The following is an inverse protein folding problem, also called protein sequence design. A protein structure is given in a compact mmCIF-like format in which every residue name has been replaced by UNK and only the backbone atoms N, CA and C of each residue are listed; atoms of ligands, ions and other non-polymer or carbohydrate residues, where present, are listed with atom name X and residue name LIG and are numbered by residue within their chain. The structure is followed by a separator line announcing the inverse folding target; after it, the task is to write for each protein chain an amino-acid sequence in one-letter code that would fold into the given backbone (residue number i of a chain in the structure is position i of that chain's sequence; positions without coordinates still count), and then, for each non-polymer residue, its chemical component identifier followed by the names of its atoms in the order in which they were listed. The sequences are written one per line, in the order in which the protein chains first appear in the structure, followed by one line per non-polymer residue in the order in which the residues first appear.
data_IF_694939912784
#
_entry.id   IF_694939912784
#
_cell.length_a   1.000
_cell.length_b   1.000
_cell.length_c   1.000
_cell.angle_alpha   90.00
_cell.angle_beta   90.00
_cell.angle_gamma   90.00
#
_symmetry.space_group_name_H-M   'P 1'
#
loop_
_entity.id
_entity.type
_entity.pdbx_description
1 polymer ?
#
# COMPACT_ATOMS: atom_id res chain seq x y z
N UNK A 1 -69.69 -41.22 -19.01
CA UNK A 1 -69.53 -41.99 -17.44
C UNK A 1 -68.25 -41.59 -16.79
N UNK A 2 -67.85 -40.82 -15.83
CA UNK A 2 -66.55 -40.63 -14.94
C UNK A 2 -65.46 -40.52 -15.51
N UNK A 3 -64.67 -39.45 -15.04
CA UNK A 3 -63.79 -39.52 -14.15
C UNK A 3 -63.05 -40.83 -13.30
N UNK A 4 -61.36 -40.64 -13.66
CA UNK A 4 -60.44 -40.75 -12.29
C UNK A 4 -59.27 -40.82 -12.64
N UNK A 5 -58.30 -39.22 -12.32
CA UNK A 5 -57.42 -39.07 -12.37
C UNK A 5 -56.58 -39.80 -10.70
N UNK A 6 -54.83 -39.87 -11.27
CA UNK A 6 -54.29 -39.18 -9.92
C UNK A 6 -53.87 -40.91 -9.62
N UNK A 7 -52.60 -40.90 -9.36
CA UNK A 7 -51.14 -40.65 -8.05
C UNK A 7 -51.73 -42.69 -7.40
N UNK A 8 -49.94 -43.47 -7.44
CA UNK A 8 -49.11 -43.04 -6.45
C UNK A 8 -48.25 -44.55 -6.02
N UNK A 9 -46.67 -43.95 -5.86
CA UNK A 9 -45.94 -45.21 -5.27
C UNK A 9 -45.12 -45.24 -6.17
N UNK A 10 -43.69 -43.86 -6.21
CA UNK A 10 -42.79 -44.58 -5.09
C UNK A 10 -41.99 -45.29 -5.04
N UNK A 11 -40.75 -45.43 -5.24
CA UNK A 11 -39.58 -46.14 -5.20
C UNK A 11 -38.54 -46.77 -6.56
N UNK A 12 -38.01 -45.68 -6.93
CA UNK A 12 -36.62 -46.26 -7.12
C UNK A 12 -35.67 -44.82 -7.46
N UNK A 13 -36.00 -44.17 -5.94
CA UNK A 13 -35.33 -43.23 -5.80
C UNK A 13 -33.99 -44.12 -5.22
N UNK A 14 -33.24 -44.35 -5.22
CA UNK A 14 -31.81 -44.46 -4.96
C UNK A 14 -31.23 -45.61 -6.05
N UNK A 15 -30.30 -45.00 -6.43
CA UNK A 15 -28.70 -45.33 -6.69
C UNK A 15 -28.16 -44.34 -7.43
N UNK A 16 -28.18 -43.02 -7.65
CA UNK A 16 -27.85 -42.02 -8.37
C UNK A 16 -27.69 -40.65 -7.56
N UNK A 17 -27.84 -41.11 -5.85
CA UNK A 17 -27.50 -39.82 -5.10
C UNK A 17 -26.02 -38.99 -5.23
N UNK A 18 -26.14 -37.87 -5.87
CA UNK A 18 -24.77 -37.07 -5.17
C UNK A 18 -23.52 -37.06 -5.91
N UNK A 19 -23.40 -36.00 -6.61
CA UNK A 19 -22.08 -35.23 -6.66
C UNK A 19 -21.87 -35.22 -5.24
N UNK A 20 -20.60 -35.83 -4.80
CA UNK A 20 -20.10 -35.48 -3.72
C UNK A 20 -19.39 -34.29 -4.04
N UNK A 21 -20.23 -32.90 -3.52
CA UNK A 21 -19.53 -31.69 -3.51
C UNK A 21 -18.04 -32.05 -2.93
N UNK A 22 -16.83 -31.58 -3.29
CA UNK A 22 -16.28 -32.10 -2.99
C UNK A 22 -16.06 -30.96 -1.70
N UNK A 23 -15.81 -31.32 -0.48
CA UNK A 23 -15.46 -30.72 0.47
C UNK A 23 -14.30 -29.10 0.06
N UNK A 24 -15.02 -28.00 0.02
CA UNK A 24 -14.99 -27.02 -0.23
C UNK A 24 -13.85 -26.66 0.90
N UNK A 25 -12.49 -26.65 0.29
CA UNK A 25 -11.31 -26.67 1.35
C UNK A 25 -10.95 -25.49 1.46
N UNK A 26 -11.91 -24.39 2.98
CA UNK A 26 -11.75 -23.52 3.38
C UNK A 26 -10.37 -23.42 3.00
N UNK A 27 -9.81 -22.01 2.82
CA UNK A 27 -8.07 -21.49 2.95
C UNK A 27 -8.47 -21.06 4.74
N UNK A 28 -7.55 -21.56 5.08
CA UNK A 28 -7.40 -20.94 6.80
C UNK A 28 -7.57 -19.48 7.01
N UNK A 29 -7.01 -18.66 5.24
CA UNK A 29 -7.70 -17.20 5.53
C UNK A 29 -9.07 -16.93 5.29
N UNK A 30 -9.64 -17.62 4.64
CA UNK A 30 -11.09 -17.08 4.59
C UNK A 30 -12.38 -17.50 5.48
N UNK A 31 -11.35 -17.59 6.86
CA UNK A 31 -12.65 -17.64 7.89
C UNK A 31 -12.82 -16.23 8.79
N UNK A 32 -13.58 -15.10 8.06
CA UNK A 32 -13.95 -14.17 8.53
C UNK A 32 -13.35 -12.87 7.96
N UNK A 33 -12.82 -13.25 7.05
CA UNK A 33 -11.88 -11.76 6.24
C UNK A 33 -12.39 -10.89 5.03
N UNK A 34 -13.05 -10.11 5.23
CA UNK A 34 -13.98 -9.37 4.10
C UNK A 34 -12.34 -8.51 3.56
N UNK A 35 -11.80 -9.15 2.76
CA UNK A 35 -10.58 -8.73 1.74
C UNK A 35 -10.99 -7.18 0.75
N UNK A 36 -11.89 -7.39 0.64
CA UNK A 36 -12.52 -5.86 0.39
C UNK A 36 -12.57 -4.60 1.38
N UNK A 37 -13.25 -4.90 2.48
CA UNK A 37 -13.34 -4.12 3.38
C UNK A 37 -12.19 -3.33 4.12
N UNK A 38 -11.00 -4.68 4.37
CA UNK A 38 -9.46 -4.62 4.33
C UNK A 38 -8.63 -3.74 3.67
N UNK A 39 -9.28 -3.75 1.98
CA UNK A 39 -8.39 -3.12 1.26
C UNK A 39 -9.02 -1.54 1.17
N UNK A 40 -10.28 -1.38 1.47
CA UNK A 40 -10.84 -0.17 1.32
C UNK A 40 -10.50 0.73 2.79
N UNK A 41 -10.09 -0.31 3.97
CA UNK A 41 -9.44 0.64 5.17
C UNK A 41 -8.28 0.86 4.38
N UNK A 42 -7.30 0.13 4.14
CA UNK A 42 -5.95 1.22 3.89
C UNK A 42 -5.73 1.69 2.61
N UNK A 43 -6.57 1.64 2.03
CA UNK A 43 -7.14 2.60 0.53
C UNK A 43 -7.35 4.25 1.61
N UNK A 44 -8.28 4.51 1.99
CA UNK A 44 -8.79 5.28 3.10
C UNK A 44 -7.16 6.01 4.10
N UNK A 45 -6.76 5.15 4.88
CA UNK A 45 -5.55 5.48 5.34
C UNK A 45 -4.44 5.76 4.15
N UNK A 46 -4.24 5.51 3.69
CA UNK A 46 -3.05 5.36 2.32
C UNK A 46 -3.74 7.09 1.85
N UNK A 47 -5.09 7.78 1.75
CA UNK A 47 -5.50 8.62 1.13
C UNK A 47 -5.50 9.64 2.17
N UNK A 48 -5.38 9.64 3.44
CA UNK A 48 -5.19 10.41 4.74
C UNK A 48 -3.39 10.96 4.60
N UNK A 49 -2.80 9.71 4.24
CA UNK A 49 -1.43 9.64 4.43
C UNK A 49 -1.00 10.87 2.93
N UNK A 50 -1.60 10.53 2.15
CA UNK A 50 -1.26 11.53 0.33
C UNK A 50 -1.56 12.90 1.05
N UNK A 51 -2.83 12.96 1.89
CA UNK A 51 -3.57 14.41 2.09
C UNK A 51 -2.49 15.09 3.42
N UNK A 52 -2.26 14.96 4.13
CA UNK A 52 -0.66 14.97 5.29
C UNK A 52 0.37 15.33 4.76
N UNK A 53 0.77 14.12 4.00
CA UNK A 53 2.18 14.76 3.40
C UNK A 53 2.12 15.84 2.64
N UNK A 54 1.09 15.83 1.57
CA UNK A 54 0.90 17.22 0.52
C UNK A 54 0.98 18.08 1.58
N UNK A 55 0.16 18.11 2.39
CA UNK A 55 -0.20 19.63 3.31
C UNK A 55 1.27 19.85 3.54
N UNK A 56 1.99 19.05 4.39
CA UNK A 56 3.26 19.46 5.20
C UNK A 56 4.37 19.55 4.22
N UNK A 57 4.36 18.95 2.94
CA UNK A 57 4.76 19.59 1.63
C UNK A 57 4.84 21.09 1.37
N UNK A 58 3.55 21.24 1.09
CA UNK A 58 3.53 23.11 1.46
C UNK A 58 3.54 23.76 2.20
N UNK A 59 3.25 23.57 3.24
CA UNK A 59 3.92 23.94 4.52
C UNK A 59 5.46 24.13 4.90
N UNK A 60 6.23 23.30 4.77
CA UNK A 60 7.88 23.12 4.12
C UNK A 60 8.06 24.58 3.63
N UNK A 61 7.76 23.57 2.35
CA UNK A 61 8.12 24.58 0.90
C UNK A 61 7.72 26.26 1.33
N UNK A 62 6.76 26.71 1.65
CA UNK A 62 6.40 27.94 2.12
C UNK A 62 7.30 28.76 2.73
N UNK A 63 8.30 27.46 3.50
CA UNK A 63 9.20 28.64 4.37
C UNK A 63 10.19 28.81 3.32
N UNK A 64 11.40 30.06 3.20
CA UNK A 64 12.58 30.37 2.49
C UNK A 64 13.47 29.69 3.57
N UNK A 65 14.93 29.27 2.90
CA UNK A 65 15.52 28.75 3.73
C UNK A 65 16.65 29.67 4.06
N UNK A 66 16.75 30.25 5.24
CA UNK A 66 17.91 31.19 5.46
C UNK A 66 19.38 30.75 5.70
N UNK A 67 20.13 30.80 4.84
CA UNK A 67 21.61 30.58 4.75
C UNK A 67 22.12 31.31 5.74
N UNK A 68 22.93 30.69 6.71
CA UNK A 68 23.82 31.65 7.87
C UNK A 68 24.78 32.29 6.94
N UNK A 69 25.66 33.01 7.65
CA UNK A 69 26.42 33.62 7.43
C UNK A 69 27.66 33.00 7.57
N UNK A 70 28.75 32.53 6.32
CA UNK A 70 29.81 31.60 6.64
C UNK A 70 30.85 31.87 8.05
N UNK A 71 30.90 30.78 8.72
CA UNK A 71 31.54 30.77 10.05
C UNK A 71 33.14 31.53 9.42
N UNK A 72 33.69 31.58 10.52
CA UNK A 72 35.35 31.71 10.25
C UNK A 72 36.28 30.66 9.91
N UNK A 73 36.93 30.85 8.92
CA UNK A 73 38.24 29.79 8.37
C UNK A 73 38.49 28.84 9.32
N UNK A 74 38.17 28.24 10.49
CA UNK A 74 38.45 27.18 11.08
C UNK A 74 39.54 26.16 10.72
N UNK A 75 40.33 25.43 11.40
CA UNK A 75 41.61 24.85 10.58
C UNK A 75 40.67 23.15 10.52
N UNK A 76 39.27 23.09 10.82
CA UNK A 76 38.77 21.63 11.00
C UNK A 76 37.69 21.78 9.93
N UNK A 77 37.57 23.21 9.43
CA UNK A 77 36.07 23.15 8.35
C UNK A 77 37.06 22.97 6.56
N UNK A 78 36.32 22.69 5.62
CA UNK A 78 36.94 22.83 4.50
C UNK A 78 38.61 22.05 4.32
N UNK A 79 38.99 21.25 4.76
CA UNK A 79 40.12 20.10 5.01
C UNK A 79 39.85 19.44 3.69
N UNK A 80 41.05 19.82 2.82
CA UNK A 80 41.00 19.30 1.77
C UNK A 80 42.42 18.30 1.61
N UNK A 81 42.88 17.15 2.10
CA UNK A 81 44.26 15.77 2.30
C UNK A 81 44.38 15.84 1.06
N UNK A 82 43.40 14.98 0.04
CA UNK A 82 43.53 15.01 -1.51
C UNK A 82 42.48 15.65 -2.36
N UNK A 83 42.58 16.49 -3.45
CA UNK A 83 41.70 16.80 -4.47
C UNK A 83 40.56 15.54 -5.04
N UNK A 84 39.50 16.27 -5.43
CA UNK A 84 38.63 15.42 -5.96
C UNK A 84 38.93 15.80 -7.31
N UNK A 85 38.30 14.24 -7.59
CA UNK A 85 38.44 14.00 -9.05
C UNK A 85 37.42 15.14 -9.80
N UNK A 86 36.54 16.11 -9.70
CA UNK A 86 35.76 16.70 -10.44
C UNK A 86 35.95 17.85 -10.38
N UNK A 87 36.75 18.93 -9.01
CA UNK A 87 37.39 20.03 -9.29
C UNK A 87 37.40 20.59 -7.64
N UNK A 88 37.81 21.49 -7.53
CA UNK A 88 38.29 22.31 -5.65
C UNK A 88 36.72 21.68 -5.01
N UNK A 89 35.63 22.56 -5.73
CA UNK A 89 34.40 22.36 -4.43
C UNK A 89 33.97 20.68 -4.35
N UNK A 90 33.19 20.86 -3.38
CA UNK A 90 32.26 19.49 -2.87
C UNK A 90 31.29 19.19 -3.61
N UNK A 91 30.64 17.80 -4.04
CA UNK A 91 30.08 17.84 -4.97
C UNK A 91 28.69 18.45 -5.53
N UNK A 92 27.96 18.69 -4.15
CA UNK A 92 27.24 19.27 -3.80
C UNK A 92 27.05 20.76 -3.19
N UNK A 93 27.75 21.39 -3.72
CA UNK A 93 28.27 22.64 -2.80
C UNK A 93 27.17 24.05 -3.87
N UNK A 94 26.52 24.75 -2.99
CA UNK A 94 25.82 25.64 -3.34
C UNK A 94 26.85 27.01 -3.52
N UNK A 95 27.42 27.52 -5.00
CA UNK A 95 28.31 28.71 -4.97
C UNK A 95 27.48 29.62 -4.69
N UNK A 96 28.17 30.49 -3.93
CA UNK A 96 27.85 32.12 -3.45
C UNK A 96 28.52 32.53 -4.76
N UNK A 97 27.02 33.52 -5.44
CA UNK A 97 27.54 34.68 -6.15
C UNK A 97 28.00 35.80 -5.54
#
# INVERSE_FOLDING_TARGET
MAMAMVRSGLLRTALRGGSKTSPKRGFASSAHHDDAYETAKWEKITYLGIASCTALAVYVLSKGHAHHEEPPAYPYLHIRNKEFPWGPDGLFEVKHH
#
